data_IF_264451298095
#
_entry.id   IF_264451298095
#
_cell.length_a   1.000
_cell.length_b   1.000
_cell.length_c   1.000
_cell.angle_alpha   90.00
_cell.angle_beta   90.00
_cell.angle_gamma   90.00
#
_symmetry.space_group_name_H-M   'P 1'
#
loop_
_entity.id
_entity.type
_entity.pdbx_description
1 polymer ?
#
# COMPACT_ATOMS: atom_id res chain seq x y z
N UNK A 1 -12.31 -16.94 -14.99
CA UNK A 1 -11.93 -16.92 -14.62
C UNK A 1 -11.26 -16.18 -13.74
N UNK A 2 -11.66 -15.71 -13.45
CA UNK A 2 -11.08 -15.04 -12.77
C UNK A 2 -9.94 -15.47 -12.87
N UNK A 3 -9.13 -15.53 -13.96
CA UNK A 3 -8.26 -15.84 -14.39
C UNK A 3 -7.37 -14.67 -13.20
N UNK A 4 -6.71 -16.02 -12.14
CA UNK A 4 -5.99 -15.07 -11.39
C UNK A 4 -4.92 -14.59 -12.46
N UNK A 5 -4.33 -13.14 -11.86
CA UNK A 5 -2.52 -12.80 -12.49
C UNK A 5 -1.96 -13.98 -12.38
N UNK A 6 -0.62 -13.61 -13.17
CA UNK A 6 0.38 -14.95 -13.70
C UNK A 6 1.39 -14.95 -11.99
N UNK A 7 1.13 -14.20 -11.37
CA UNK A 7 1.49 -14.04 -9.92
C UNK A 7 1.36 -15.10 -8.90
N UNK A 8 -0.18 -15.07 -9.44
CA UNK A 8 -1.22 -15.60 -7.90
C UNK A 8 -1.52 -16.85 -8.44
N UNK A 9 -1.17 -17.46 -9.80
CA UNK A 9 -1.59 -18.72 -10.46
C UNK A 9 -0.20 -19.66 -10.10
N UNK A 10 0.86 -18.80 -9.90
CA UNK A 10 1.93 -20.02 -9.20
C UNK A 10 1.60 -20.47 -8.04
N UNK A 11 2.08 -21.86 -8.16
CA UNK A 11 1.46 -22.83 -7.47
C UNK A 11 1.88 -22.74 -6.27
N UNK A 12 1.32 -23.00 -5.16
CA UNK A 12 1.62 -23.29 -3.89
C UNK A 12 2.86 -23.81 -3.46
N UNK A 13 3.21 -24.87 -4.23
CA UNK A 13 4.47 -25.40 -4.23
C UNK A 13 5.67 -24.42 -4.56
N UNK A 14 5.78 -24.02 -5.83
CA UNK A 14 6.35 -23.20 -6.26
C UNK A 14 6.46 -21.73 -5.25
N UNK A 15 5.40 -21.58 -4.83
CA UNK A 15 5.34 -20.34 -3.56
C UNK A 15 6.28 -20.60 -2.13
N UNK A 16 6.09 -21.89 -2.23
CA UNK A 16 6.68 -22.39 -0.85
C UNK A 16 8.35 -22.52 -1.45
N UNK A 17 8.41 -23.11 -2.22
CA UNK A 17 9.85 -23.34 -2.60
C UNK A 17 10.52 -22.00 -2.74
N UNK A 18 10.17 -20.68 -3.50
CA UNK A 18 10.52 -19.71 -2.96
C UNK A 18 10.52 -19.27 -2.31
N UNK A 19 10.00 -19.41 -1.20
CA UNK A 19 10.18 -18.49 0.10
C UNK A 19 11.19 -19.49 0.76
N UNK A 20 11.54 -20.30 0.84
CA UNK A 20 12.54 -20.95 1.17
C UNK A 20 13.74 -20.71 0.55
N UNK A 21 13.88 -20.20 -0.66
CA UNK A 21 15.30 -20.06 -1.13
C UNK A 21 15.56 -18.96 -1.46
N UNK A 22 14.36 -18.13 -1.57
CA UNK A 22 14.99 -16.80 -1.91
C UNK A 22 14.83 -15.98 -0.97
N UNK A 23 15.76 -15.22 -1.31
CA UNK A 23 16.47 -14.10 -0.56
C UNK A 23 15.41 -13.13 -1.15
N UNK A 24 15.40 -12.23 -0.32
CA UNK A 24 14.16 -10.93 -0.16
C UNK A 24 15.04 -9.91 -1.14
N UNK A 25 14.37 -9.05 -2.14
CA UNK A 25 14.97 -8.41 -3.22
C UNK A 25 14.36 -7.10 -2.81
N UNK A 26 14.41 -6.51 -2.01
CA UNK A 26 13.85 -5.37 -1.83
C UNK A 26 13.50 -3.92 -2.99
N UNK A 27 14.72 -4.50 -4.14
CA UNK A 27 14.24 -3.25 -4.73
C UNK A 27 12.87 -3.67 -5.78
N UNK A 28 13.00 -5.25 -6.16
CA UNK A 28 12.20 -5.76 -6.84
C UNK A 28 10.97 -5.42 -6.02
N UNK A 29 10.90 -5.81 -4.92
CA UNK A 29 9.95 -5.84 -3.98
C UNK A 29 9.50 -3.91 -4.08
N UNK A 30 10.21 -3.05 -3.72
CA UNK A 30 9.75 -1.57 -3.53
C UNK A 30 8.89 -1.36 -5.30
N UNK A 31 9.26 -1.96 -6.35
CA UNK A 31 8.82 -1.61 -7.60
C UNK A 31 7.15 -1.92 -7.56
N UNK A 32 7.29 -3.49 -6.72
CA UNK A 32 6.01 -3.87 -6.67
C UNK A 32 4.68 -3.13 -6.17
N UNK A 33 5.71 -2.47 -4.85
CA UNK A 33 5.27 -1.70 -4.12
C UNK A 33 4.62 -0.66 -4.72
N UNK A 34 4.98 -0.32 -5.23
CA UNK A 34 5.18 1.22 -5.76
C UNK A 34 3.89 1.01 -6.41
N UNK A 35 3.58 -0.21 -7.71
CA UNK A 35 2.52 -0.65 -8.55
C UNK A 35 1.56 -0.62 -7.77
N UNK A 36 1.36 -1.48 -6.34
CA UNK A 36 -0.17 -1.39 -5.69
C UNK A 36 -0.20 -0.21 -4.60
N UNK A 37 0.30 0.63 -4.39
CA UNK A 37 0.08 1.96 -4.06
C UNK A 37 -0.36 2.50 -5.39
N UNK A 38 0.47 2.57 -6.36
CA UNK A 38 -0.20 3.51 -7.63
C UNK A 38 -1.96 2.79 -7.73
N UNK A 39 -1.88 1.85 -8.31
CA UNK A 39 -3.30 0.87 -8.55
C UNK A 39 -4.44 1.30 -7.09
N UNK A 40 -4.20 1.15 -5.90
CA UNK A 40 -4.65 1.65 -4.80
C UNK A 40 -5.75 3.52 -4.93
N UNK A 41 -4.45 3.98 -5.27
CA UNK A 41 -4.75 5.57 -5.65
C UNK A 41 -5.55 5.51 -6.94
N UNK A 42 -5.49 5.12 -7.96
CA UNK A 42 -6.50 4.83 -9.12
C UNK A 42 -8.29 4.44 -8.42
N UNK A 43 -7.84 3.26 -7.03
CA UNK A 43 -8.99 2.87 -7.17
C UNK A 43 -9.77 4.29 -6.29
N UNK A 44 -9.52 4.42 -5.69
CA UNK A 44 -9.83 5.48 -4.23
C UNK A 44 -9.84 6.84 -4.65
N UNK A 45 -9.54 7.60 -5.45
CA UNK A 45 -9.77 8.52 -6.31
C UNK A 45 -11.04 8.85 -6.27
N UNK A 46 -11.47 8.10 -7.35
CA UNK A 46 -13.07 8.44 -7.74
C UNK A 46 -13.81 8.23 -6.51
N UNK A 47 -13.51 7.42 -5.00
CA UNK A 47 -14.36 7.53 -3.75
C UNK A 47 -14.22 8.71 -3.43
N UNK A 48 -12.96 9.43 -3.47
CA UNK A 48 -12.59 10.09 -2.47
C UNK A 48 -13.21 12.12 -2.43
N UNK A 49 -13.63 11.63 -4.49
CA UNK A 49 -14.48 12.92 -4.93
C UNK A 49 -15.83 12.68 -5.08
N UNK A 50 -16.45 11.61 -3.90
CA UNK A 50 -18.20 11.92 -4.03
C UNK A 50 -17.93 12.11 -2.42
N UNK A 51 -16.91 12.19 -1.35
CA UNK A 51 -16.95 12.48 -0.21
C UNK A 51 -17.36 13.96 0.32
N UNK A 52 -18.21 14.23 1.39
CA UNK A 52 -18.95 15.78 1.82
C UNK A 52 -17.68 17.18 0.94
N UNK A 53 -18.54 17.29 0.74
CA UNK A 53 -17.91 18.67 -0.01
C UNK A 53 -17.00 19.98 1.03
N UNK A 54 -17.91 19.40 2.31
CA UNK A 54 -16.86 20.45 3.76
C UNK A 54 -15.16 19.65 3.82
N UNK A 55 -15.29 17.96 3.23
CA UNK A 55 -14.22 17.40 3.69
C UNK A 55 -13.15 17.30 2.62
N UNK A 56 -13.41 18.54 1.42
CA UNK A 56 -12.54 18.39 0.40
C UNK A 56 -11.26 19.26 0.77
N UNK A 57 -10.96 19.75 1.63
CA UNK A 57 -9.82 20.63 2.11
C UNK A 57 -9.08 19.99 3.32
N UNK A 58 -10.27 18.97 3.87
CA UNK A 58 -9.86 18.32 5.36
C UNK A 58 -9.63 17.04 4.81
N UNK A 59 -10.03 15.98 5.38
CA UNK A 59 -10.19 14.61 5.39
C UNK A 59 -9.44 13.68 3.74
N UNK A 60 -10.30 13.83 2.72
CA UNK A 60 -10.07 14.59 1.48
C UNK A 60 -8.42 14.83 1.01
N UNK A 61 -8.29 16.19 1.61
CA UNK A 61 -6.95 16.37 1.12
C UNK A 61 -5.51 15.30 2.17
N UNK A 62 -6.02 15.51 2.95
CA UNK A 62 -5.29 14.67 3.93
C UNK A 62 -4.87 12.84 3.67
N UNK A 63 -6.16 12.64 2.77
CA UNK A 63 -5.76 11.32 2.20
C UNK A 63 -4.96 11.02 0.83
N UNK A 64 -5.21 12.30 0.14
CA UNK A 64 -4.50 12.24 -0.94
C UNK A 64 -3.16 12.72 -0.71
N UNK A 65 -2.80 13.83 0.42
CA UNK A 65 -1.74 13.64 0.74
C UNK A 65 -1.06 12.36 1.17
N UNK A 66 -1.17 12.08 2.10
CA UNK A 66 -0.96 10.72 2.98
C UNK A 66 0.02 9.64 1.79
N UNK A 67 -1.27 9.56 0.62
CA UNK A 67 -1.09 8.92 -0.57
C UNK A 67 0.31 8.89 -1.53
N UNK A 68 0.25 10.48 -2.13
CA UNK A 68 1.26 11.02 -1.88
C UNK A 68 2.71 10.98 -1.93
N UNK A 69 2.50 10.78 -0.76
CA UNK A 69 3.79 10.94 0.67
C UNK A 69 4.60 9.77 0.68
N UNK A 70 3.35 8.43 0.32
CA UNK A 70 3.88 7.35 0.83
C UNK A 70 5.06 6.78 -0.63
N UNK A 71 3.83 7.42 -1.88
CA UNK A 71 4.80 6.94 -3.04
C UNK A 71 5.68 7.70 -3.44
N UNK A 72 6.35 8.85 -3.04
CA UNK A 72 7.61 9.99 -2.76
C UNK A 72 8.45 9.10 -2.09
N UNK A 73 7.81 8.08 -1.27
CA UNK A 73 8.77 7.55 0.05
C UNK A 73 9.58 6.43 -0.58
N UNK A 74 8.31 6.04 -1.32
CA UNK A 74 8.63 4.51 -1.80
C UNK A 74 9.72 4.78 -3.04
N UNK A 75 9.73 5.47 -3.72
CA UNK A 75 10.88 6.28 -4.72
C UNK A 75 11.81 6.96 -4.29
N UNK A 76 11.93 7.30 -3.36
CA UNK A 76 13.16 7.60 -2.83
C UNK A 76 13.80 6.56 -1.86
N UNK A 77 13.63 5.25 -1.53
CA UNK A 77 14.02 3.95 -1.31
C UNK A 77 14.41 3.29 -2.62
N UNK A 78 13.83 3.11 -3.35
CA UNK A 78 14.20 2.55 -4.50
C UNK A 78 15.57 3.43 -5.05
N UNK A 79 15.51 4.50 -5.28
CA UNK A 79 16.90 5.86 -5.81
C UNK A 79 17.77 5.32 -4.44
N UNK A 80 17.72 5.50 -3.40
CA UNK A 80 18.90 5.78 -2.58
C UNK A 80 19.35 4.21 -1.38
N UNK A 81 18.19 3.63 -1.16
CA UNK A 81 17.86 2.58 -0.49
C UNK A 81 18.12 2.83 0.91
N UNK A 82 18.33 4.02 1.16
CA UNK A 82 18.15 4.29 2.33
C UNK A 82 16.84 3.90 3.31
N UNK A 83 17.26 2.78 4.42
CA UNK A 83 16.12 2.61 4.89
C UNK A 83 15.15 3.77 6.01
N UNK A 84 15.44 4.65 5.98
CA UNK A 84 14.41 5.57 7.06
C UNK A 84 13.55 6.03 5.52
N UNK A 85 13.33 5.96 4.30
CA UNK A 85 12.22 5.83 3.51
C UNK A 85 11.35 5.14 3.50
N UNK A 86 11.66 3.81 3.53
CA UNK A 86 10.60 2.68 4.09
C UNK A 86 9.86 2.87 4.92
N UNK A 87 10.97 3.23 5.77
CA UNK A 87 10.02 3.21 7.82
C UNK A 87 8.78 4.75 7.55
N UNK A 88 9.47 5.44 6.70
CA UNK A 88 8.27 6.96 6.64
C UNK A 88 7.39 6.21 5.49
N UNK A 89 7.68 5.59 4.29
CA UNK A 89 6.55 5.02 3.70
C UNK A 89 5.30 4.68 4.54
N UNK A 90 5.80 3.40 5.76
CA UNK A 90 4.86 2.65 6.63
C UNK A 90 4.08 3.51 7.34
N UNK A 91 4.99 4.75 8.16
CA UNK A 91 3.68 5.67 9.03
C UNK A 91 3.08 6.68 7.61
N UNK A 92 3.11 6.43 6.62
CA UNK A 92 2.01 7.29 6.02
C UNK A 92 1.00 6.22 5.67
N UNK A 93 1.23 5.36 5.28
CA UNK A 93 0.36 3.62 5.25
C UNK A 93 -0.34 3.33 6.84
N UNK A 94 -0.05 3.79 7.94
CA UNK A 94 -0.79 3.60 9.02
C UNK A 94 -1.71 5.03 8.97
N UNK A 95 -1.08 6.16 9.02
CA UNK A 95 -2.39 6.83 8.85
C UNK A 95 -3.24 7.31 7.91
N UNK A 96 -3.01 6.49 6.59
CA UNK A 96 -3.75 6.47 5.72
C UNK A 96 -4.99 5.53 6.44
N UNK A 97 -4.53 4.59 6.77
CA UNK A 97 -5.39 3.17 7.19
C UNK A 97 -6.46 4.26 8.07
N UNK A 98 -5.76 4.44 9.13
CA UNK A 98 -6.47 5.33 10.19
C UNK A 98 -7.57 6.38 9.85
N UNK A 99 -7.36 7.42 8.40
CA UNK A 99 -7.89 8.05 7.58
C UNK A 99 -9.21 7.28 7.30
N UNK A 100 -8.70 6.09 6.37
CA UNK A 100 -9.72 5.47 6.05
C UNK A 100 -11.03 4.67 6.82
N UNK A 101 -10.50 4.37 7.99
CA UNK A 101 -11.24 3.88 8.59
C UNK A 101 -12.53 5.21 9.37
N UNK A 102 -11.93 6.21 9.58
CA UNK A 102 -12.35 7.33 10.05
C UNK A 102 -13.64 7.64 9.04
N UNK A 103 -13.20 7.76 7.61
CA UNK A 103 -14.45 8.30 7.53
C UNK A 103 -15.42 7.05 6.70
N UNK A 104 -15.01 5.43 6.99
CA UNK A 104 -16.36 4.68 7.40
C UNK A 104 -16.68 5.11 8.52
N UNK A 105 -16.02 4.99 9.76
CA UNK A 105 -16.75 5.80 10.90
C UNK A 105 -17.90 6.74 11.28
N UNK A 106 -17.34 7.37 10.22
CA UNK A 106 -18.56 8.64 10.04
C UNK A 106 -19.62 8.22 9.28
N UNK A 107 -19.78 7.06 8.57
CA UNK A 107 -20.96 6.66 8.38
C UNK A 107 -20.65 8.09 6.86
N UNK A 108 -19.89 8.12 6.12
CA UNK A 108 -20.16 8.92 4.68
C UNK A 108 -20.37 7.73 3.84
N UNK A 109 -21.63 8.16 2.91
CA UNK A 109 -21.80 7.64 1.91
C UNK A 109 -20.90 6.92 0.99
N UNK A 110 -19.90 7.78 0.58
CA UNK A 110 -18.68 7.62 -0.34
C UNK A 110 -17.83 6.38 0.24
N UNK A 111 -18.13 6.13 1.36
CA UNK A 111 -16.93 4.93 1.65
C UNK A 111 -18.32 3.85 2.39
N UNK A 112 -19.03 3.38 2.33
CA UNK A 112 -19.78 2.37 1.99
C UNK A 112 -18.94 1.00 2.77
N UNK A 113 -19.39 0.12 3.22
CA UNK A 113 -18.91 -1.14 3.65
C UNK A 113 -18.04 -2.17 3.11
N UNK A 114 -18.66 -1.78 1.78
CA UNK A 114 -17.90 -2.41 0.49
C UNK A 114 -16.59 -1.85 0.12
N UNK A 115 -17.19 -0.62 -0.31
CA UNK A 115 -15.72 0.09 -0.28
C UNK A 115 -15.10 0.19 0.48
N UNK A 116 -15.26 0.48 2.17
CA UNK A 116 -14.18 -0.19 3.23
C UNK A 116 -13.41 -1.47 2.77
N UNK A 117 -14.23 -2.38 2.84
CA UNK A 117 -13.43 -3.76 2.95
C UNK A 117 -12.42 -3.49 1.50
N UNK A 118 -13.32 -3.26 0.44
CA UNK A 118 -12.06 -3.53 -0.44
C UNK A 118 -10.48 -2.45 -0.28
N UNK A 119 -11.15 -1.39 0.10
CA UNK A 119 -10.15 -0.52 0.23
C UNK A 119 -9.04 -1.27 1.38
N UNK A 120 -9.27 -1.60 2.52
CA UNK A 120 -8.68 -2.88 3.25
C UNK A 120 -7.65 -3.53 2.82
N UNK A 121 -8.81 -4.29 2.05
CA UNK A 121 -7.56 -5.52 1.50
C UNK A 121 -6.17 -4.78 0.59
N UNK A 122 -7.11 -3.65 -0.06
CA UNK A 122 -5.85 -3.02 -0.71
C UNK A 122 -4.43 -2.76 -0.08
N UNK A 123 -5.28 -1.97 1.05
CA UNK A 123 -4.23 -1.92 2.23
C UNK A 123 -2.98 -2.63 3.08
N UNK A 124 -4.18 -3.67 3.32
CA UNK A 124 -3.09 -4.63 3.88
C UNK A 124 -2.33 -5.58 2.89
N UNK A 125 -2.73 -5.27 1.61
CA UNK A 125 -1.64 -6.10 0.82
C UNK A 125 -0.01 -5.05 0.38
N UNK A 126 -0.59 -3.98 0.77
CA UNK A 126 0.66 -2.68 0.64
C UNK A 126 1.01 -2.89 1.71
N UNK A 127 0.41 -3.24 3.35
CA UNK A 127 1.18 -3.53 5.03
C UNK A 127 2.21 -4.58 4.89
N UNK A 128 1.73 -5.77 3.86
CA UNK A 128 2.43 -7.00 3.30
C UNK A 128 3.87 -6.49 2.99
N UNK A 129 3.57 -6.00 1.98
CA UNK A 129 5.11 -5.71 1.29
C UNK A 129 5.57 -4.97 1.87
N UNK A 130 5.08 -3.57 2.29
CA UNK A 130 6.54 -3.15 3.52
C UNK A 130 6.82 -3.71 4.10
N UNK A 131 6.04 -4.10 5.30
CA UNK A 131 6.48 -5.10 6.27
C UNK A 131 7.86 -6.31 5.73
N UNK A 132 7.89 -6.67 4.86
CA UNK A 132 9.02 -7.17 4.18
C UNK A 132 10.21 -6.89 3.78
N UNK A 133 9.78 -5.57 2.67
CA UNK A 133 11.00 -4.66 2.42
C UNK A 133 11.97 -4.41 4.12
N UNK A 134 10.79 -3.91 5.26
CA UNK A 134 11.13 -3.44 6.69
C UNK A 134 11.86 -4.30 7.06
N UNK A 135 11.47 -5.92 7.36
CA UNK A 135 12.43 -6.79 7.27
C UNK A 135 13.53 -7.23 6.61
N UNK A 136 13.26 -7.05 5.45
CA UNK A 136 14.42 -7.35 4.62
C UNK A 136 15.79 -6.41 4.82
N UNK A 137 15.68 -4.60 4.97
CA UNK A 137 16.81 -3.89 5.30
C UNK A 137 16.92 -3.83 6.53
N UNK A 138 16.34 -4.28 7.74
CA UNK A 138 16.69 -5.19 9.12
C UNK A 138 17.69 -5.72 9.10
N UNK A 139 17.41 -6.35 8.36
CA UNK A 139 18.60 -7.65 8.20
C UNK A 139 19.68 -7.70 7.34
N UNK A 140 20.12 -6.50 6.81
CA UNK A 140 20.94 -6.26 6.36
C UNK A 140 21.73 -6.67 4.82
N UNK A 141 20.26 -6.97 4.26
CA UNK A 141 20.11 -7.89 3.19
C UNK A 141 20.09 -6.54 1.96
N UNK A 142 19.82 -5.27 2.11
CA UNK A 142 19.66 -4.29 1.12
C UNK A 142 21.05 -3.62 1.24
N UNK A 143 21.58 -3.46 0.44
CA UNK A 143 23.41 -2.52 0.56
C UNK A 143 22.73 -0.99 -0.82
#
# INVERSE_FOLDING_TARGET
>A
VGESPPYEVKTMAENKQNTTNKTADPYMDSMVLYQKVYDFLKYIYPVLAQFPKFEKFALQTQIKTAMFEMLKSIIRFKKTGTKSHIYNADVELQFLKTLIRLSYDLEYKAMSKHRYEVASRHLAEIGKITGGIIEAVKDGKWK
#
